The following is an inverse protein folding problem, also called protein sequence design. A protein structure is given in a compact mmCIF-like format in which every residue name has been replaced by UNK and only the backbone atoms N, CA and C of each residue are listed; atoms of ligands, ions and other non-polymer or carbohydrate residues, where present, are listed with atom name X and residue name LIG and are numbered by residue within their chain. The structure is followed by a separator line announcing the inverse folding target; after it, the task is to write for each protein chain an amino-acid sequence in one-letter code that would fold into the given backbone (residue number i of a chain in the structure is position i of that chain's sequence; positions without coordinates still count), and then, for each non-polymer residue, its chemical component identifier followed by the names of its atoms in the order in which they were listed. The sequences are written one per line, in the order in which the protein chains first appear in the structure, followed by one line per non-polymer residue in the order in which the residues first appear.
data_IF_889631716861
#
_entry.id   IF_889631716861
#
_cell.length_a   1.000
_cell.length_b   1.000
_cell.length_c   1.000
_cell.angle_alpha   90.00
_cell.angle_beta   90.00
_cell.angle_gamma   90.00
#
_symmetry.space_group_name_H-M   'P 1'
#
loop_
_entity.id
_entity.type
_entity.pdbx_description
1 polymer ?
#
# COMPACT_ATOMS: atom_id res chain seq x y z
N UNK A 1 -24.38 29.24 -9.04
CA UNK A 1 -24.96 27.98 -10.50
C UNK A 1 -24.03 27.40 -10.93
N UNK A 2 -24.66 26.00 -10.79
CA UNK A 2 -23.83 24.54 -11.24
C UNK A 2 -22.74 24.80 -12.21
N UNK A 3 -21.87 24.26 -12.27
CA UNK A 3 -20.69 24.36 -12.96
C UNK A 3 -20.03 23.03 -13.35
N UNK A 4 -20.58 22.43 -14.09
CA UNK A 4 -20.45 20.98 -15.22
C UNK A 4 -19.07 21.15 -15.29
N UNK A 5 -18.44 19.64 -14.60
CA UNK A 5 -17.47 18.88 -15.04
C UNK A 5 -16.88 19.10 -16.38
N UNK A 6 -15.95 19.72 -16.69
CA UNK A 6 -15.59 20.39 -17.87
C UNK A 6 -15.40 19.09 -18.96
N UNK A 7 -14.84 18.17 -18.58
CA UNK A 7 -14.36 16.34 -19.46
C UNK A 7 -15.20 15.58 -18.67
N UNK A 8 -15.94 14.93 -19.75
CA UNK A 8 -15.66 13.59 -19.39
C UNK A 8 -15.17 12.93 -20.89
N UNK A 9 -13.95 11.74 -21.02
CA UNK A 9 -13.91 11.09 -22.17
C UNK A 9 -14.32 9.93 -22.27
N UNK A 10 -14.72 8.92 -22.98
CA UNK A 10 -14.88 7.47 -23.19
C UNK A 10 -13.84 7.17 -24.63
N UNK A 11 -13.48 6.15 -24.17
CA UNK A 11 -12.99 5.47 -25.49
C UNK A 11 -12.80 4.04 -25.30
N UNK A 12 -13.54 3.58 -26.11
CA UNK A 12 -14.26 1.96 -26.30
C UNK A 12 -14.05 1.37 -27.38
N UNK A 13 -12.50 0.53 -27.03
CA UNK A 13 -12.20 -0.20 -28.53
C UNK A 13 -12.36 -2.09 -28.33
N UNK A 14 -12.58 -2.40 -29.67
CA UNK A 14 -12.71 -3.84 -29.36
C UNK A 14 -12.02 -4.67 -30.48
N UNK A 15 -11.74 -6.10 -30.32
CA UNK A 15 -10.79 -6.28 -31.22
C UNK A 15 -11.44 -7.72 -31.90
N UNK A 16 -12.90 -8.36 -31.21
CA UNK A 16 -13.79 -8.90 -31.44
C UNK A 16 -15.43 -8.48 -31.79
N UNK A 17 -16.04 -9.31 -32.98
CA UNK A 17 -17.33 -8.56 -33.18
C UNK A 17 -18.57 -8.19 -32.24
N UNK A 18 -18.09 -8.57 -30.37
CA UNK A 18 -18.30 -8.17 -29.37
C UNK A 18 -17.62 -8.17 -27.72
N UNK A 19 -17.39 -7.04 -27.83
CA UNK A 19 -16.41 -6.98 -26.61
C UNK A 19 -17.55 -6.69 -24.94
N UNK A 20 -18.26 -5.91 -25.67
CA UNK A 20 -19.25 -5.66 -24.12
C UNK A 20 -17.92 -4.99 -22.79
N UNK A 21 -17.46 -3.50 -23.24
CA UNK A 21 -16.82 -2.20 -22.55
C UNK A 21 -18.37 -2.12 -21.94
N UNK A 22 -17.78 -1.55 -20.75
CA UNK A 22 -19.07 -0.51 -20.53
C UNK A 22 -18.32 0.58 -18.84
N UNK A 23 -18.70 2.06 -19.25
CA UNK A 23 -18.76 2.88 -18.27
C UNK A 23 -19.68 3.61 -17.73
N UNK A 24 -19.53 3.47 -16.19
CA UNK A 24 -20.62 5.20 -15.68
C UNK A 24 -20.02 5.64 -15.59
N UNK A 25 -20.89 6.97 -15.53
CA UNK A 25 -20.06 8.43 -15.21
C UNK A 25 -21.19 9.19 -14.34
N UNK A 26 -21.77 9.30 -12.50
CA UNK A 26 -22.24 10.12 -12.49
C UNK A 26 -21.93 11.47 -11.56
N UNK A 27 -22.48 12.00 -12.15
CA UNK A 27 -21.35 13.56 -11.53
C UNK A 27 -22.69 14.60 -11.17
N UNK A 28 -23.19 14.80 -9.65
CA UNK A 28 -23.96 15.12 -8.81
C UNK A 28 -23.36 16.42 -7.76
N UNK A 29 -23.66 17.33 -8.23
CA UNK A 29 -23.20 19.19 -7.45
C UNK A 29 -21.65 18.78 -7.50
N UNK A 30 -21.16 18.75 -8.54
CA UNK A 30 -19.52 18.54 -8.71
C UNK A 30 -18.86 19.21 -9.72
N UNK A 31 -18.50 20.44 -9.74
CA UNK A 31 -18.09 21.73 -10.23
C UNK A 31 -16.44 21.27 -10.37
N UNK A 32 -16.29 21.72 -12.22
CA UNK A 32 -14.81 21.83 -12.47
C UNK A 32 -14.31 20.53 -12.67
N UNK A 33 -14.49 19.41 -12.33
CA UNK A 33 -14.23 18.13 -11.93
C UNK A 33 -13.63 17.49 -14.12
N UNK A 34 -12.85 16.46 -14.09
CA UNK A 34 -12.29 16.11 -15.23
C UNK A 34 -12.21 14.28 -15.09
N UNK A 35 -12.95 13.71 -16.12
CA UNK A 35 -13.14 12.48 -16.02
C UNK A 35 -12.59 11.99 -17.80
N UNK A 36 -11.20 10.56 -17.19
CA UNK A 36 -10.87 10.56 -18.41
C UNK A 36 -10.87 8.43 -18.25
N UNK A 37 -11.45 7.99 -19.21
CA UNK A 37 -11.55 6.43 -19.30
C UNK A 37 -11.31 5.70 -20.68
N UNK A 38 -10.87 5.68 -20.59
CA UNK A 38 -10.01 4.61 -21.86
C UNK A 38 -10.06 3.33 -21.63
N UNK A 39 -10.96 2.35 -22.67
CA UNK A 39 -10.64 0.66 -22.74
C UNK A 39 -10.48 0.29 -24.16
N UNK A 40 -9.79 -0.88 -23.76
CA UNK A 40 -9.26 -1.98 -25.13
C UNK A 40 -9.33 -3.10 -24.84
N UNK A 41 -10.26 -3.55 -25.65
CA UNK A 41 -10.95 -5.34 -25.16
C UNK A 41 -10.75 -6.13 -26.36
N UNK A 42 -9.98 -7.27 -26.51
CA UNK A 42 -10.03 -8.25 -27.83
C UNK A 42 -10.52 -9.01 -28.20
N UNK A 43 -11.69 -9.37 -26.85
CA UNK A 43 -12.94 -10.37 -26.72
C UNK A 43 -14.00 -9.51 -25.52
N UNK A 44 -14.32 -10.22 -25.11
CA UNK A 44 -15.43 -10.06 -23.63
C UNK A 44 -14.64 -8.88 -22.91
N UNK A 45 -15.29 -7.30 -22.95
CA UNK A 45 -14.78 -6.26 -21.96
C UNK A 45 -14.57 -6.02 -20.55
N UNK A 46 -14.34 -4.37 -19.99
CA UNK A 46 -14.15 -4.27 -18.83
C UNK A 46 -14.87 -3.24 -18.94
N UNK A 47 -14.98 -2.77 -17.23
CA UNK A 47 -16.19 -1.96 -16.85
C UNK A 47 -15.15 -1.04 -15.97
N UNK A 48 -16.28 0.19 -15.91
CA UNK A 48 -15.70 1.22 -15.24
C UNK A 48 -16.81 2.17 -14.32
N UNK A 49 -16.44 2.61 -13.08
CA UNK A 49 -17.93 2.71 -12.54
C UNK A 49 -17.37 4.08 -11.89
N UNK A 50 -17.51 5.84 -11.95
CA UNK A 50 -16.91 6.76 -11.92
C UNK A 50 -18.09 7.97 -10.96
N UNK A 51 -17.94 8.02 -9.48
CA UNK A 51 -19.33 8.97 -8.89
C UNK A 51 -18.74 9.79 -7.75
N UNK A 52 -18.59 11.19 -8.55
CA UNK A 52 -18.41 12.64 -8.04
C UNK A 52 -19.30 13.43 -7.86
N UNK A 53 -19.52 13.34 -6.08
CA UNK A 53 -20.78 13.71 -5.66
C UNK A 53 -20.73 14.87 -4.42
N UNK A 54 -20.95 16.36 -4.68
CA UNK A 54 -21.24 17.22 -3.78
C UNK A 54 -19.17 17.34 -3.94
N UNK A 55 -18.18 17.77 -4.32
CA UNK A 55 -16.95 17.42 -4.70
C UNK A 55 -16.69 18.13 -6.41
N UNK A 56 -15.40 18.97 -5.73
CA UNK A 56 -15.28 19.89 -7.24
C UNK A 56 -13.76 19.44 -7.65
N UNK A 57 -13.64 20.46 -8.62
CA UNK A 57 -12.10 20.09 -9.07
C UNK A 57 -11.08 19.06 -9.50
N UNK A 58 -11.73 17.88 -8.70
CA UNK A 58 -11.15 16.48 -9.06
C UNK A 58 -10.60 15.85 -10.13
N UNK A 59 -9.87 15.49 -10.76
CA UNK A 59 -9.16 14.84 -11.66
C UNK A 59 -9.13 13.38 -11.73
N UNK A 60 -9.99 12.49 -12.32
CA UNK A 60 -10.49 11.31 -12.61
C UNK A 60 -9.41 10.78 -13.58
N UNK A 61 -9.17 9.45 -13.48
CA UNK A 61 -8.29 8.88 -14.89
C UNK A 61 -8.48 7.67 -14.87
N UNK A 62 -8.47 6.57 -16.06
CA UNK A 62 -9.11 5.26 -15.96
C UNK A 62 -8.46 4.91 -17.04
N UNK A 63 -7.53 4.05 -17.27
CA UNK A 63 -7.06 3.50 -18.73
C UNK A 63 -6.94 1.38 -18.37
N UNK A 64 -7.65 0.93 -18.94
CA UNK A 64 -7.70 -0.35 -19.29
C UNK A 64 -7.90 -1.09 -19.95
N UNK A 65 -7.19 -2.02 -20.23
CA UNK A 65 -6.62 -2.81 -21.65
C UNK A 65 -6.93 -4.44 -21.34
N UNK A 66 -7.01 -5.38 -21.74
CA UNK A 66 -7.15 -6.47 -22.22
C UNK A 66 -9.11 -6.91 -21.92
N UNK A 67 -9.16 -7.55 -20.82
CA UNK A 67 -10.64 -8.71 -20.43
C UNK A 67 -11.23 -8.67 -18.93
N UNK A 68 -12.82 -8.16 -18.40
CA UNK A 68 -13.01 -8.13 -17.48
C UNK A 68 -12.09 -7.35 -16.73
N UNK A 69 -11.42 -6.47 -16.68
CA UNK A 69 -11.01 -4.90 -15.67
C UNK A 69 -12.04 -4.59 -15.22
N UNK A 70 -12.26 -4.31 -14.24
CA UNK A 70 -12.62 -3.45 -13.04
C UNK A 70 -12.30 -1.75 -12.08
N UNK A 71 -12.92 -0.97 -12.76
CA UNK A 71 -12.53 0.37 -11.84
C UNK A 71 -13.59 1.42 -10.93
N UNK A 72 -13.95 1.06 -10.12
CA UNK A 72 -14.65 2.07 -9.05
C UNK A 72 -13.99 3.42 -8.27
N UNK A 73 -13.93 4.23 -8.98
CA UNK A 73 -13.62 5.54 -8.42
C UNK A 73 -14.76 6.50 -8.01
N UNK A 74 -14.46 6.96 -6.04
CA UNK A 74 -15.57 7.77 -5.76
C UNK A 74 -15.50 8.72 -5.18
N UNK A 75 -15.77 9.70 -5.96
CA UNK A 75 -15.01 11.42 -4.39
C UNK A 75 -16.38 12.13 -4.33
N UNK A 76 -16.83 12.09 -2.53
CA UNK A 76 -17.56 12.85 -2.32
C UNK A 76 -17.57 13.07 -0.88
N UNK A 77 -18.50 14.56 -0.81
CA UNK A 77 -18.72 14.93 0.24
C UNK A 77 -17.76 16.02 0.96
N UNK A 78 -17.60 16.89 0.19
CA UNK A 78 -16.40 18.17 -0.39
C UNK A 78 -15.39 16.95 -0.26
N UNK A 79 -14.66 16.73 -0.93
CA UNK A 79 -13.73 16.31 -1.28
C UNK A 79 -12.61 16.60 -2.53
N UNK A 80 -12.06 17.41 -2.38
CA UNK A 80 -11.54 18.22 -3.88
C UNK A 80 -10.56 18.43 -4.20
N UNK A 81 -10.20 18.79 -5.25
CA UNK A 81 -9.06 18.64 -5.59
C UNK A 81 -7.75 17.61 -5.76
N UNK A 82 -8.65 16.31 -5.74
CA UNK A 82 -8.13 15.28 -5.76
C UNK A 82 -7.49 14.66 -7.50
N UNK A 83 -6.60 14.08 -7.53
CA UNK A 83 -6.04 13.38 -8.80
C UNK A 83 -6.26 12.01 -8.39
N UNK A 84 -6.91 11.45 -8.54
CA UNK A 84 -7.71 9.78 -9.04
C UNK A 84 -7.55 8.82 -10.04
N UNK A 85 -6.27 7.81 -10.33
CA UNK A 85 -5.58 7.22 -11.33
C UNK A 85 -5.63 5.63 -11.18
N UNK A 86 -6.64 5.03 -11.77
CA UNK A 86 -5.90 3.75 -12.32
C UNK A 86 -5.73 3.12 -13.70
N UNK A 87 -4.87 2.39 -13.38
CA UNK A 87 -4.06 1.46 -14.85
C UNK A 87 -4.15 0.38 -14.71
N UNK A 88 -4.88 -0.45 -15.55
CA UNK A 88 -5.16 -2.30 -15.35
C UNK A 88 -4.81 -2.58 -16.79
N UNK A 89 -3.82 -3.52 -16.94
CA UNK A 89 -3.50 -4.42 -18.43
C UNK A 89 -3.90 -5.43 -18.04
N UNK A 90 -4.82 -6.40 -18.67
CA UNK A 90 -4.31 -7.85 -18.20
C UNK A 90 -5.93 -8.22 -18.40
N UNK A 91 -6.27 -9.20 -17.71
CA UNK A 91 -7.69 -9.87 -17.03
C UNK A 91 -8.19 -9.98 -15.28
N UNK A 92 -9.88 -9.24 -15.78
CA UNK A 92 -10.06 -9.53 -14.15
C UNK A 92 -9.51 -8.65 -13.28
N UNK A 93 -8.47 -7.60 -13.46
CA UNK A 93 -8.51 -6.68 -12.41
C UNK A 93 -9.56 -5.67 -11.97
N UNK A 94 -9.23 -5.89 -10.51
CA UNK A 94 -10.69 -4.58 -9.54
C UNK A 94 -9.36 -4.19 -8.83
N UNK A 95 -9.69 -2.34 -9.44
CA UNK A 95 -9.26 -0.96 -8.62
C UNK A 95 -10.06 -0.25 -8.08
N UNK A 96 -9.98 0.06 -6.71
CA UNK A 96 -10.88 0.99 -6.55
C UNK A 96 -10.85 2.45 -5.45
N UNK A 97 -10.81 3.78 -5.89
CA UNK A 97 -10.98 4.48 -5.31
C UNK A 97 -11.75 5.39 -4.47
N UNK A 98 -11.17 5.86 -3.40
CA UNK A 98 -12.52 6.35 -2.64
C UNK A 98 -11.91 7.76 -1.58
N UNK A 99 -12.45 8.93 -2.00
CA UNK A 99 -12.39 9.58 -1.46
C UNK A 99 -13.18 10.69 -0.73
N UNK A 100 -13.24 10.71 0.57
CA UNK A 100 -14.51 11.11 1.49
C UNK A 100 -14.17 11.89 2.32
N UNK A 101 -15.34 12.74 2.40
CA UNK A 101 -15.50 13.47 3.41
C UNK A 101 -14.45 14.96 3.89
N UNK A 102 -14.20 15.94 3.48
CA UNK A 102 -13.19 17.03 3.66
C UNK A 102 -11.77 15.93 3.49
N UNK A 103 -11.35 15.20 2.33
CA UNK A 103 -10.35 14.83 1.91
C UNK A 103 -9.88 15.46 0.56
N UNK A 104 -9.37 16.67 0.47
CA UNK A 104 -8.61 17.43 -0.61
C UNK A 104 -7.09 17.39 -1.16
N UNK A 105 -6.64 17.15 -2.04
CA UNK A 105 -5.35 17.57 -2.54
C UNK A 105 -4.73 16.15 -2.84
N UNK A 106 -5.70 14.83 -2.72
CA UNK A 106 -4.89 13.95 -2.33
C UNK A 106 -4.52 13.51 -3.95
N UNK A 107 -3.54 12.73 -4.20
CA UNK A 107 -2.97 11.94 -5.05
C UNK A 107 -3.35 10.19 -5.06
N UNK A 108 -4.17 9.75 -5.45
CA UNK A 108 -4.62 8.47 -5.15
C UNK A 108 -4.16 7.64 -6.46
N UNK A 109 -3.26 6.24 -7.12
CA UNK A 109 -2.94 5.81 -8.37
C UNK A 109 -2.99 4.15 -7.72
N UNK A 110 -3.74 3.25 -8.80
CA UNK A 110 -3.67 2.10 -8.54
C UNK A 110 -3.05 1.76 -10.20
N UNK A 111 -1.87 1.09 -10.53
CA UNK A 111 -1.30 0.58 -11.38
C UNK A 111 -1.97 -1.06 -11.35
N UNK A 112 -1.86 -1.97 -12.31
CA UNK A 112 -2.25 -3.31 -12.45
C UNK A 112 -1.59 -4.00 -13.60
N UNK A 113 -0.79 -4.99 -13.82
CA UNK A 113 -0.38 -5.53 -15.01
C UNK A 113 -0.58 -6.98 -14.59
N UNK A 114 -1.39 -8.15 -15.23
CA UNK A 114 -1.73 -9.33 -15.23
C UNK A 114 -3.29 -9.89 -15.07
N UNK A 115 -3.75 -10.63 -14.17
CA UNK A 115 -4.69 -10.95 -13.98
C UNK A 115 -4.89 -11.69 -12.57
N UNK A 116 -6.44 -11.26 -12.16
CA UNK A 116 -7.06 -11.28 -10.98
C UNK A 116 -6.15 -10.35 -10.07
N UNK A 117 -5.85 -9.10 -10.19
CA UNK A 117 -5.07 -8.25 -9.03
C UNK A 117 -6.09 -7.08 -8.84
N UNK A 118 -6.40 -7.08 -7.04
CA UNK A 118 -7.49 -6.39 -6.11
C UNK A 118 -6.48 -5.11 -5.79
N UNK A 119 -6.91 -3.98 -5.95
CA UNK A 119 -5.89 -2.65 -5.08
C UNK A 119 -7.70 -1.63 -5.01
N UNK A 120 -7.22 -1.46 -3.37
CA UNK A 120 -8.00 -0.39 -2.80
C UNK A 120 -7.46 0.78 -2.30
N UNK A 121 -7.63 1.98 -2.81
CA UNK A 121 -7.28 3.12 -1.86
C UNK A 121 -7.99 3.95 -1.61
N UNK A 122 -8.21 3.86 0.00
CA UNK A 122 -9.28 5.17 0.51
C UNK A 122 -8.69 6.72 1.37
N UNK A 123 -9.22 7.43 1.20
CA UNK A 123 -9.11 8.99 1.66
C UNK A 123 -10.53 9.32 2.94
N UNK A 124 -10.33 9.29 3.71
CA UNK A 124 -11.67 9.53 4.64
C UNK A 124 -10.88 11.05 5.51
N UNK A 125 -11.86 12.16 5.92
CA UNK A 125 -10.87 12.83 6.39
C UNK A 125 -10.06 13.50 6.35
N UNK A 126 -8.97 12.86 5.19
CA UNK A 126 -7.52 12.96 5.40
C UNK A 126 -6.57 13.94 4.11
N UNK A 127 -6.03 14.84 3.79
CA UNK A 127 -5.82 15.81 3.44
C UNK A 127 -3.95 16.09 2.68
N UNK A 128 -4.07 16.13 1.67
CA UNK A 128 -2.86 16.40 0.51
C UNK A 128 -2.24 14.59 0.67
N UNK A 129 -2.59 13.52 1.20
CA UNK A 129 -1.85 12.69 0.70
C UNK A 129 -1.26 11.57 -0.28
N UNK A 130 -0.53 11.24 -0.47
CA UNK A 130 -0.09 10.16 -1.63
C UNK A 130 -0.31 8.72 -1.72
N UNK A 131 -0.94 7.97 -2.27
CA UNK A 131 -1.01 6.49 -1.96
C UNK A 131 -0.99 5.97 -3.59
N UNK A 132 -0.01 5.23 -3.63
CA UNK A 132 0.48 4.83 -5.26
C UNK A 132 0.52 2.53 -5.15
N UNK A 133 -0.60 2.11 -5.37
CA UNK A 133 -0.70 0.31 -5.36
C UNK A 133 0.13 0.64 -6.59
N UNK A 134 1.17 -0.59 -7.04
CA UNK A 134 1.48 -0.61 -8.50
C UNK A 134 1.97 -2.69 -8.58
N UNK A 135 1.18 -2.89 -8.87
CA UNK A 135 0.96 -4.47 -8.88
C UNK A 135 0.84 -5.15 -10.22
N UNK A 136 2.36 -6.68 -10.47
CA UNK A 136 2.36 -6.67 -11.52
C UNK A 136 1.81 -8.37 -11.83
N UNK A 137 1.59 -9.12 -12.01
CA UNK A 137 1.14 -10.77 -12.24
C UNK A 137 -0.21 -11.09 -12.19
N UNK A 138 -0.57 -12.03 -11.37
CA UNK A 138 -1.53 -12.57 -10.98
C UNK A 138 -2.14 -12.62 -9.08
N UNK A 139 -3.56 -12.13 -9.36
CA UNK A 139 -3.97 -12.39 -7.91
C UNK A 139 -3.43 -11.72 -6.95
N UNK A 140 -3.14 -10.68 -7.27
CA UNK A 140 -2.24 -10.04 -5.95
C UNK A 140 -3.25 -9.17 -5.09
N UNK A 141 -3.18 -8.84 -4.16
CA UNK A 141 -4.14 -8.11 -2.95
C UNK A 141 -3.83 -6.78 -2.50
N UNK A 142 -4.11 -5.60 -2.82
CA UNK A 142 -3.35 -4.16 -1.84
C UNK A 142 -4.35 -3.26 -1.34
N UNK A 143 -3.88 -2.71 -0.43
CA UNK A 143 -4.78 -1.72 0.38
C UNK A 143 -3.85 -0.20 0.84
N UNK A 144 -4.34 1.05 0.57
CA UNK A 144 -3.77 1.67 1.11
C UNK A 144 -5.47 2.73 2.06
N UNK A 145 -5.03 3.22 3.10
CA UNK A 145 -5.80 3.86 3.61
C UNK A 145 -5.61 4.73 4.43
N UNK A 146 -6.33 6.26 4.45
CA UNK A 146 -6.04 7.49 5.24
C UNK A 146 -7.16 7.90 5.85
N UNK A 147 -7.52 7.92 7.00
CA UNK A 147 -8.23 7.99 7.97
C UNK A 147 -8.06 9.42 9.05
N UNK A 148 -8.67 10.61 9.09
CA UNK A 148 -7.96 11.71 9.72
C UNK A 148 -6.56 12.44 9.40
N UNK A 149 -5.77 12.00 8.15
CA UNK A 149 -4.45 11.92 8.28
C UNK A 149 -4.13 13.07 7.29
N UNK A 150 -2.91 13.76 7.29
CA UNK A 150 -2.50 14.97 6.79
C UNK A 150 -1.17 14.59 6.22
N UNK A 151 -0.94 15.45 5.13
CA UNK A 151 -0.03 15.56 4.45
C UNK A 151 1.28 14.50 4.14
N UNK A 152 0.70 13.31 4.01
CA UNK A 152 1.85 11.62 4.38
C UNK A 152 1.94 11.46 2.38
N UNK A 153 3.13 12.08 2.26
CA UNK A 153 3.41 12.39 0.62
C UNK A 153 3.40 11.06 -0.01
N UNK A 154 4.51 10.07 0.37
CA UNK A 154 5.79 8.98 0.39
C UNK A 154 4.76 7.61 0.53
N UNK A 155 3.61 7.45 0.30
CA UNK A 155 3.41 5.60 0.32
C UNK A 155 3.05 5.00 -0.67
N UNK A 156 3.54 4.11 -0.66
CA UNK A 156 3.66 2.89 -2.06
C UNK A 156 3.84 1.50 -1.78
N UNK A 157 2.44 0.67 -2.09
CA UNK A 157 3.08 -1.12 -2.02
C UNK A 157 3.26 -1.13 -3.80
N UNK A 158 4.53 -2.17 -4.10
CA UNK A 158 4.63 -2.67 -4.69
C UNK A 158 4.25 -4.22 -4.87
N UNK A 159 3.76 -5.03 -6.04
CA UNK A 159 3.78 -6.64 -5.64
C UNK A 159 4.02 -7.12 -7.20
N UNK A 160 5.16 -8.20 -7.27
CA UNK A 160 5.27 -8.92 -8.37
C UNK A 160 5.12 -10.73 -8.41
N UNK A 161 4.48 -10.56 -9.25
CA UNK A 161 4.48 -12.23 -9.34
C UNK A 161 3.15 -12.59 -8.32
N UNK A 162 2.55 -13.23 -7.57
CA UNK A 162 1.51 -14.56 -7.44
C UNK A 162 0.72 -14.60 -6.20
N UNK A 163 -0.54 -14.32 -5.87
CA UNK A 163 -0.99 -13.82 -4.79
C UNK A 163 -0.41 -13.28 -3.19
N UNK A 164 0.27 -12.14 -3.71
CA UNK A 164 0.69 -11.35 -2.70
C UNK A 164 -0.20 -10.46 -2.12
N UNK A 165 -0.05 -10.25 -0.97
CA UNK A 165 -1.71 -9.34 -0.54
C UNK A 165 -0.86 -8.10 0.78
N UNK A 166 -0.99 -7.46 0.75
CA UNK A 166 -0.68 -5.98 1.38
C UNK A 166 -1.42 -4.89 1.95
N UNK A 167 -1.14 -4.15 3.09
CA UNK A 167 -2.16 -3.15 3.46
C UNK A 167 -1.13 -2.09 4.45
N UNK A 168 -1.46 -0.77 3.78
CA UNK A 168 -1.01 0.53 4.65
C UNK A 168 -2.21 1.04 5.07
N UNK A 169 -2.38 1.24 6.60
CA UNK A 169 -3.21 1.93 7.10
C UNK A 169 -2.65 3.42 7.66
N UNK A 170 -2.75 4.52 7.41
CA UNK A 170 -2.56 5.77 8.33
C UNK A 170 -3.84 6.85 8.80
N UNK A 171 -3.78 6.40 10.34
CA UNK A 171 -5.04 7.12 10.93
C UNK A 171 -4.26 8.34 12.14
N UNK A 172 -4.62 9.34 11.55
CA UNK A 172 -4.21 10.89 12.31
C UNK A 172 -2.53 11.04 12.31
N UNK A 173 -2.25 10.43 11.04
CA UNK A 173 -0.97 10.50 11.25
C UNK A 173 -0.67 12.07 10.02
N UNK A 174 0.08 12.29 10.76
CA UNK A 174 0.74 14.19 9.83
C UNK A 174 2.30 13.59 9.55
N UNK A 175 2.36 14.39 7.99
CA UNK A 175 3.61 14.62 7.85
C UNK A 175 4.67 13.40 7.82
N UNK A 176 4.19 12.36 7.39
CA UNK A 176 5.21 11.40 7.13
C UNK A 176 6.47 11.53 6.11
N UNK A 177 7.65 10.56 6.66
CA UNK A 177 8.46 11.12 5.65
C UNK A 177 8.44 9.75 4.65
N UNK A 178 7.80 8.95 4.73
CA UNK A 178 7.70 7.30 4.02
C UNK A 178 7.06 6.56 4.54
N UNK A 179 6.30 5.64 3.93
CA UNK A 179 5.46 4.18 4.23
C UNK A 179 5.56 3.24 2.75
N UNK A 180 5.97 2.23 2.79
CA UNK A 180 6.64 1.57 1.59
C UNK A 180 6.46 -0.40 1.89
N UNK A 181 5.85 -0.37 1.09
CA UNK A 181 6.04 -2.28 0.96
C UNK A 181 6.81 -2.82 -0.37
N UNK A 182 7.41 -3.61 -0.60
CA UNK A 182 7.88 -4.64 -1.93
C UNK A 182 7.14 -5.36 -1.80
N UNK A 183 6.80 -6.31 -2.41
CA UNK A 183 7.23 -7.59 -2.83
C UNK A 183 6.94 -8.28 -3.95
N UNK A 184 7.93 -9.37 -3.98
CA UNK A 184 8.43 -10.25 -5.30
C UNK A 184 7.82 -11.82 -5.06
N UNK A 185 7.37 -12.68 -5.71
CA UNK A 185 7.73 -13.79 -6.36
C UNK A 185 6.15 -14.24 -5.41
N UNK A 186 5.65 -14.93 -4.70
CA UNK A 186 4.20 -15.67 -4.35
C UNK A 186 3.77 -15.85 -3.01
N UNK A 187 2.22 -15.32 -2.93
CA UNK A 187 1.99 -15.79 -1.36
C UNK A 187 2.92 -15.03 -0.19
N UNK A 188 3.12 -13.77 -0.73
CA UNK A 188 3.21 -13.00 0.28
C UNK A 188 2.78 -11.78 1.20
N UNK A 189 2.41 -11.72 2.13
CA UNK A 189 1.58 -11.10 2.98
C UNK A 189 2.24 -9.96 3.81
N UNK A 190 2.03 -8.69 3.69
CA UNK A 190 2.69 -7.58 4.25
C UNK A 190 1.87 -6.47 5.21
N UNK A 191 1.79 -5.78 6.07
CA UNK A 191 0.90 -4.96 6.55
C UNK A 191 2.07 -3.63 7.38
N UNK A 192 1.59 -2.32 7.47
CA UNK A 192 2.30 -0.92 7.89
C UNK A 192 1.03 -0.57 8.35
N UNK A 193 0.67 -0.18 9.86
CA UNK A 193 -0.27 0.45 10.44
C UNK A 193 0.65 1.72 11.09
N UNK A 194 -0.30 3.17 11.19
CA UNK A 194 -0.17 3.91 11.78
C UNK A 194 -1.08 4.94 12.57
N UNK A 195 -0.54 5.17 13.48
CA UNK A 195 -2.12 6.13 14.57
C UNK A 195 -0.66 7.17 15.11
N UNK A 196 -1.19 8.18 14.54
CA UNK A 196 -0.26 9.60 15.14
C UNK A 196 1.06 9.51 14.50
N UNK A 197 1.97 10.48 14.73
CA UNK A 197 3.06 11.13 13.97
C UNK A 197 3.47 12.72 14.38
N UNK A 198 4.30 13.45 14.49
CA UNK A 198 5.16 13.28 12.62
C UNK A 198 7.12 12.60 13.01
N UNK A 199 7.52 12.59 12.39
CA UNK A 199 7.79 12.15 10.92
C UNK A 199 8.09 10.93 10.29
N UNK A 200 7.87 10.12 11.36
CA UNK A 200 8.26 8.28 11.22
C UNK A 200 7.99 8.03 9.50
N UNK A 201 9.32 7.14 9.63
CA UNK A 201 9.26 6.52 7.81
C UNK A 201 9.05 4.46 7.85
N UNK A 202 9.05 3.98 7.00
CA UNK A 202 8.94 2.73 7.23
C UNK A 202 9.15 1.78 6.13
N UNK A 203 9.64 0.68 5.74
CA UNK A 203 9.86 0.13 4.55
C UNK A 203 9.95 -1.57 4.56
N UNK A 204 9.13 -2.24 4.21
CA UNK A 204 9.33 -3.69 4.29
C UNK A 204 9.47 -3.99 2.78
N UNK A 205 10.18 -5.02 2.51
CA UNK A 205 10.86 -5.11 0.91
C UNK A 205 11.05 -6.98 0.43
N UNK A 206 9.60 -7.70 0.19
CA UNK A 206 10.66 -9.30 0.76
C UNK A 206 10.59 -9.98 -0.90
N UNK A 207 11.61 -10.64 -1.00
CA UNK A 207 11.46 -11.43 -2.22
C UNK A 207 11.11 -13.22 -1.90
N UNK A 208 10.06 -13.89 -2.73
CA UNK A 208 10.32 -15.26 -2.21
C UNK A 208 8.88 -15.65 -2.74
N UNK A 209 8.45 -16.83 -1.82
CA UNK A 209 7.53 -17.82 -1.80
C UNK A 209 6.73 -17.63 -0.15
N UNK A 210 5.36 -17.64 -0.02
CA UNK A 210 4.94 -17.73 1.23
C UNK A 210 5.40 -17.13 2.33
N UNK A 211 5.63 -15.93 2.71
CA UNK A 211 5.86 -15.11 3.45
C UNK A 211 4.75 -14.02 4.26
N UNK A 212 4.90 -13.65 4.88
CA UNK A 212 4.00 -12.29 5.71
C UNK A 212 5.13 -11.49 6.70
N UNK A 213 4.20 -10.37 6.79
CA UNK A 213 4.87 -9.21 7.46
C UNK A 213 3.82 -8.39 8.18
N UNK A 214 4.74 -7.45 9.33
CA UNK A 214 3.97 -6.62 9.57
C UNK A 214 4.44 -5.33 10.78
N UNK A 215 4.21 -4.25 10.27
CA UNK A 215 4.78 -2.92 11.29
C UNK A 215 3.98 -2.05 12.02
N UNK A 216 3.78 -1.63 13.05
CA UNK A 216 2.16 -0.36 13.30
C UNK A 216 3.18 0.17 14.74
N UNK A 217 2.95 1.76 14.26
CA UNK A 217 3.18 2.94 15.36
C UNK A 217 2.34 3.85 16.03
N UNK A 218 1.90 3.49 16.83
CA UNK A 218 0.99 3.73 17.85
C UNK A 218 1.01 4.76 19.37
N UNK A 219 -0.04 5.51 20.04
CA UNK A 219 -0.48 6.28 21.14
C UNK A 219 1.39 7.04 21.87
N UNK A 220 1.35 8.27 20.41
CA UNK A 220 2.11 9.11 20.96
C UNK A 220 3.69 9.23 20.24
N UNK A 221 4.42 8.87 19.14
CA UNK A 221 5.21 8.54 18.54
C UNK A 221 5.79 9.88 17.63
N UNK A 222 7.08 9.88 18.13
CA UNK A 222 7.56 11.02 17.09
C UNK A 222 9.94 10.30 17.23
N UNK A 223 10.36 10.99 16.84
CA UNK A 223 10.75 10.56 15.01
C UNK A 223 10.85 9.13 14.86
N UNK A 224 10.07 8.22 14.03
CA UNK A 224 10.82 6.76 14.29
C UNK A 224 10.69 5.73 12.95
N UNK A 225 12.22 5.77 12.70
CA UNK A 225 12.31 4.84 11.31
C UNK A 225 12.03 3.23 11.65
N UNK A 226 11.75 2.50 10.38
CA UNK A 226 12.22 0.82 10.67
C UNK A 226 11.56 0.54 9.18
N UNK A 227 12.67 -0.87 9.10
CA UNK A 227 12.64 -1.24 7.38
C UNK A 227 13.01 -2.68 7.39
N UNK A 228 12.40 -3.61 6.74
CA UNK A 228 12.54 -5.21 6.45
C UNK A 228 12.53 -5.68 5.64
N UNK A 229 13.28 -6.88 5.09
CA UNK A 229 13.63 -7.21 3.68
C UNK A 229 14.54 -8.83 3.67
N UNK A 230 13.55 -9.82 3.35
CA UNK A 230 14.17 -11.14 3.73
C UNK A 230 14.02 -11.80 1.75
N UNK A 231 14.46 -12.65 1.64
CA UNK A 231 14.55 -13.36 0.20
C UNK A 231 14.95 -14.66 -0.08
N UNK A 232 15.05 -15.64 -0.97
CA UNK A 232 14.72 -16.27 -1.58
C UNK A 232 15.84 -17.14 -0.75
N UNK A 233 15.63 -18.79 -1.22
CA UNK A 233 14.49 -19.92 -0.88
C UNK A 233 14.38 -19.79 0.56
N UNK A 234 13.33 -19.13 1.07
CA UNK A 234 12.62 -18.74 1.98
C UNK A 234 11.33 -19.74 2.24
N UNK A 235 11.44 -20.55 2.95
CA UNK A 235 9.98 -21.36 3.56
C UNK A 235 10.59 -21.75 4.92
N UNK A 236 9.68 -21.20 6.58
CA UNK A 236 8.49 -21.19 6.04
C UNK A 236 7.94 -19.48 7.24
N UNK A 237 7.58 -18.83 7.02
CA UNK A 237 7.92 -17.38 7.41
C UNK A 237 6.62 -16.13 8.17
N UNK A 238 7.27 -15.41 8.98
CA UNK A 238 6.63 -14.55 9.49
C UNK A 238 7.09 -13.33 10.09
N UNK A 239 7.21 -11.60 10.17
CA UNK A 239 7.82 -11.15 10.71
C UNK A 239 7.20 -9.37 10.82
N UNK A 240 7.04 -9.48 12.30
CA UNK A 240 6.22 -8.36 13.03
C UNK A 240 7.30 -6.91 13.09
N UNK A 241 6.82 -6.09 13.09
CA UNK A 241 7.82 -4.67 13.89
C UNK A 241 6.29 -3.71 14.59
N UNK A 242 6.75 -3.10 16.04
CA UNK A 242 6.23 -2.02 16.55
C UNK A 242 6.66 -0.92 17.15
N UNK A 243 6.28 -0.06 17.47
CA UNK A 243 6.87 1.17 18.26
C UNK A 243 5.66 2.29 18.48
N UNK A 244 6.07 2.23 19.97
CA UNK A 244 4.60 3.02 20.69
C UNK A 244 4.95 3.78 22.18
N UNK A 245 5.56 5.22 21.73
CA UNK A 245 5.21 6.25 22.58
C UNK A 245 6.25 6.66 23.33
N UNK A 246 7.23 7.44 22.89
CA UNK A 246 8.06 8.51 23.05
C UNK A 246 8.82 8.95 21.87
N UNK A 247 9.96 9.66 22.24
CA UNK A 247 10.57 10.34 21.02
C UNK A 247 11.97 9.16 20.26
N UNK A 248 12.19 8.93 18.78
CA UNK A 248 13.88 8.85 18.48
C UNK A 248 14.10 7.19 18.34
N UNK A 249 13.16 6.12 18.11
CA UNK A 249 13.28 4.89 17.65
C UNK A 249 12.99 4.38 16.26
N UNK A 250 14.42 3.92 15.80
CA UNK A 250 14.67 3.08 14.84
C UNK A 250 14.62 1.43 14.70
N UNK A 251 14.31 1.25 13.84
CA UNK A 251 14.72 -0.52 13.27
C UNK A 251 15.27 -1.67 12.39
N UNK A 252 15.94 -1.77 11.62
CA UNK A 252 16.44 -2.13 10.48
C UNK A 252 16.51 -3.59 9.71
N UNK A 253 15.71 -4.68 9.44
CA UNK A 253 15.81 -6.04 9.55
C UNK A 253 15.80 -6.94 8.02
N UNK A 254 17.55 -7.74 8.23
CA UNK A 254 17.07 -8.52 6.49
C UNK A 254 17.50 -10.20 6.84
N UNK A 255 16.77 -10.58 5.91
CA UNK A 255 17.14 -12.02 5.65
C UNK A 255 17.59 -12.72 4.22
N UNK A 256 18.49 -13.64 3.78
CA UNK A 256 19.23 -13.85 2.54
C UNK A 256 19.77 -14.70 2.56
N UNK A 257 19.84 -16.42 2.56
CA UNK A 257 19.54 -17.22 1.88
C UNK A 257 18.54 -18.60 2.38
N UNK A 258 17.42 -18.39 3.40
CA UNK A 258 17.36 -18.85 4.93
C UNK A 258 15.99 -19.52 5.20
N UNK A 259 15.96 -20.49 6.20
CA UNK A 259 14.85 -21.37 5.66
C UNK A 259 14.25 -21.08 7.19
N UNK A 260 13.02 -21.58 7.79
CA UNK A 260 12.12 -21.64 8.49
C UNK A 260 11.72 -20.49 9.82
N UNK A 261 11.81 -19.10 9.49
CA UNK A 261 11.77 -18.17 9.77
C UNK A 261 10.57 -17.75 10.54
N UNK A 262 10.72 -16.74 11.51
CA UNK A 262 9.71 -16.15 12.48
C UNK A 262 10.72 -14.60 12.87
N UNK A 263 10.18 -13.37 12.78
CA UNK A 263 10.81 -12.60 14.13
C UNK A 263 9.79 -11.15 14.17
N UNK A 264 9.82 -10.55 15.63
CA UNK A 264 9.32 -9.65 16.01
C UNK A 264 10.13 -8.21 16.07
N UNK A 265 9.91 -7.04 15.74
CA UNK A 265 10.07 -5.62 16.92
C UNK A 265 8.91 -5.48 17.81
N UNK A 266 9.33 -4.53 18.72
CA UNK A 266 8.38 -3.73 19.70
C UNK A 266 9.43 -2.49 19.90
N UNK A 267 9.01 -1.57 20.06
CA UNK A 267 9.69 -0.40 20.99
C UNK A 267 8.67 0.77 21.54
N UNK A 268 8.89 0.86 22.59
CA UNK A 268 7.76 2.03 23.28
C UNK A 268 8.45 3.13 23.66
N UNK A 269 8.21 3.99 24.66
CA UNK A 269 9.49 4.92 25.34
C UNK A 269 10.08 6.01 24.25
N UNK A 270 10.93 6.44 24.85
CA UNK A 270 12.18 7.35 24.19
C UNK A 270 13.18 6.47 23.56
N UNK A 271 14.24 7.37 23.19
CA UNK A 271 15.01 6.96 21.91
C UNK A 271 15.84 5.72 21.73
N UNK A 272 15.37 4.85 20.61
CA UNK A 272 15.79 3.61 20.89
C UNK A 272 15.91 2.82 19.19
N UNK A 273 16.90 2.81 19.01
CA UNK A 273 16.95 1.53 17.48
C UNK A 273 17.53 0.68 17.18
N UNK A 274 16.81 -0.61 16.25
CA UNK A 274 17.11 -2.15 16.69
C UNK A 274 16.95 -2.52 15.07
N UNK A 275 18.17 -2.94 14.51
CA UNK A 275 18.40 -3.51 13.44
C UNK A 275 19.03 -5.16 13.14
N UNK A 276 18.37 -6.16 12.30
CA UNK A 276 18.70 -7.32 12.89
C UNK A 276 18.85 -8.01 11.35
N UNK A 277 20.52 -8.91 10.90
CA UNK A 277 20.57 -8.80 9.56
C UNK A 277 21.04 -10.88 9.49
N UNK A 278 20.75 -11.78 8.77
CA UNK A 278 20.90 -13.16 8.61
C UNK A 278 21.27 -14.15 7.76
N UNK A 279 21.96 -14.02 7.03
CA UNK A 279 22.39 -14.97 5.12
C UNK A 279 22.80 -15.82 4.92
N UNK A 280 24.18 -16.26 4.04
CA UNK A 280 23.57 -16.80 2.93
C UNK A 280 23.82 -18.17 3.21
N UNK A 281 22.66 -18.97 3.71
CA UNK A 281 22.68 -20.63 4.32
C UNK A 281 21.89 -21.11 5.10
N UNK A 282 21.12 -19.89 5.63
CA UNK A 282 20.58 -19.62 7.18
C UNK A 282 19.34 -20.76 7.20
N UNK A 283 18.72 -21.70 6.78
CA UNK A 283 17.94 -22.84 7.79
C UNK A 283 18.37 -22.51 9.00
N UNK A 284 17.77 -22.41 10.10
CA UNK A 284 16.18 -22.32 10.46
C UNK A 284 15.95 -21.50 11.35
N UNK A 285 14.94 -20.09 10.93
CA UNK A 285 14.85 -18.93 12.54
C UNK A 285 14.35 -19.09 12.75
N UNK A 286 14.35 -18.35 14.59
CA UNK A 286 13.13 -17.59 14.59
C UNK A 286 13.63 -16.43 15.84
N UNK A 287 13.07 -15.64 15.55
CA UNK A 287 13.68 -13.78 16.36
C UNK A 287 12.71 -13.00 16.88
N UNK A 288 13.09 -12.07 17.60
CA UNK A 288 12.08 -11.02 18.55
C UNK A 288 13.11 -9.59 19.24
N UNK A 289 12.23 -8.76 19.13
CA UNK A 289 12.64 -7.34 20.18
C UNK A 289 11.25 -6.67 20.49
N UNK A 290 11.75 -5.90 21.94
CA UNK A 290 10.94 -5.72 22.60
C UNK A 290 11.26 -4.31 23.26
N UNK A 291 10.78 -3.38 23.47
CA UNK A 291 11.59 -1.97 24.55
C UNK A 291 10.78 -0.95 24.76
N UNK A 292 11.63 -0.24 26.38
CA UNK A 292 10.45 1.02 26.26
C UNK A 292 12.04 1.69 27.35
N UNK A 293 11.99 3.28 26.53
CA UNK A 293 12.60 4.00 27.18
C UNK A 293 14.75 4.48 27.10
N UNK A 294 15.16 4.71 25.79
CA UNK A 294 16.12 4.85 24.94
C UNK A 294 17.49 4.09 24.97
N UNK A 295 16.62 2.56 24.36
CA UNK A 295 17.45 1.76 23.97
C UNK A 295 17.39 1.26 22.48
N UNK A 296 18.87 0.75 21.94
CA UNK A 296 19.30 0.47 20.58
C UNK A 296 19.88 -1.60 20.63
N UNK A 297 19.02 -1.78 19.51
CA UNK A 297 19.21 -3.45 19.53
C UNK A 297 19.70 -4.21 17.61
N UNK A 298 21.11 -4.23 17.93
CA UNK A 298 21.20 -4.52 16.68
C UNK A 298 22.00 -5.79 16.49
N UNK A 299 21.66 -6.71 15.59
CA UNK A 299 22.16 -8.27 15.00
C UNK A 299 22.33 -8.61 14.07
N UNK A 300 23.77 -9.30 13.39
CA UNK A 300 24.03 -10.33 12.31
C UNK A 300 24.40 -11.21 12.04
N UNK A 301 23.97 -12.48 10.93
CA UNK A 301 24.74 -13.44 10.93
C UNK A 301 24.53 -14.04 9.83
N UNK A 302 25.66 -14.44 8.81
CA UNK A 302 25.86 -14.89 7.40
C UNK A 302 25.96 -16.53 7.40
N UNK A 303 25.92 -17.03 6.32
CA UNK A 303 25.16 -18.10 6.41
C UNK A 303 25.50 -19.39 7.44
N UNK A 304 24.14 -18.74 7.59
CA UNK A 304 24.06 -19.75 9.56
C UNK A 304 23.56 -20.82 9.57
N UNK A 305 22.82 -21.26 10.64
CA UNK A 305 22.50 -23.32 10.98
C UNK A 305 21.49 -22.92 11.61
N UNK A 306 19.99 -23.94 12.41
CA UNK A 306 19.10 -23.68 13.21
C UNK A 306 18.92 -22.94 13.96
N UNK A 307 18.12 -21.77 13.93
CA UNK A 307 18.79 -20.66 14.39
C UNK A 307 17.66 -19.85 15.45
N UNK A 308 17.72 -19.20 16.22
CA UNK A 308 16.71 -18.13 17.24
C UNK A 308 17.48 -16.72 17.44
N UNK A 309 16.54 -16.06 17.86
CA UNK A 309 17.15 -14.70 18.76
C UNK A 309 16.03 -14.07 19.25
N UNK A 310 16.16 -13.36 20.39
CA UNK A 310 15.17 -12.95 21.65
C UNK A 310 15.73 -11.73 22.58
N UNK A 311 14.97 -10.66 22.47
CA UNK A 311 14.43 -9.33 23.64
C UNK A 311 15.00 -9.03 24.34
N UNK A 312 14.99 -8.77 25.70
CA UNK A 312 13.55 -7.42 25.73
C UNK A 312 14.24 -6.30 26.55
N UNK A 313 13.10 -5.43 26.18
CA UNK A 313 14.09 -3.88 26.46
C UNK A 313 12.50 -3.24 27.27
N UNK A 314 12.58 -2.69 28.62
CA UNK A 314 11.62 -1.97 30.06
C UNK A 314 11.95 -0.62 30.53
#
# INVERSE_FOLDING_TARGET
MKKLAIAISTILLSGAVYAGNTADVELFNADDNNVNIFQLSPALGNDADVLIRNSDENTVDVDQMGKYNDAVIRARNNSDENKLTVYQEGKHNEAVIKARRHSDKNKLTINQDGKHNIGEITAYDSDRNKGLIDQTGRFNEASISFDAATNNKKNKIIQTGNRNTADISVMGGTDNTRLKIKQDGRRNDSTIHVYGGSNNDAVTNIQGNDNTTYTAFYAGASDNDTKIKMKNDALNNTVYAVVVGGSFNEADVTIDASNDNYLTVSQWGSDSDATLTLENGSNNNWMMVNQTNNDSATVMADNSSNNLVVITQL
#
